data_IF_120332206300
#
_entry.id   IF_120332206300
#
_cell.length_a   1.000
_cell.length_b   1.000
_cell.length_c   1.000
_cell.angle_alpha   90.00
_cell.angle_beta   90.00
_cell.angle_gamma   90.00
#
_symmetry.space_group_name_H-M   'P 1'
#
loop_
_entity.id
_entity.type
_entity.pdbx_description
1 polymer ?
#
# COMPACT_ATOMS: atom_id res chain seq x y z
N UNK A 1 -64.24 13.63 10.44
CA UNK A 1 -62.76 14.02 10.99
C UNK A 1 -61.70 12.72 10.42
N UNK A 2 -60.75 13.58 9.55
CA UNK A 2 -60.19 12.26 8.70
C UNK A 2 -58.51 12.66 10.28
N UNK A 3 -58.07 11.26 10.28
CA UNK A 3 -56.97 11.28 11.48
C UNK A 3 -56.30 10.27 10.48
N UNK A 4 -54.92 10.90 10.05
CA UNK A 4 -54.01 10.68 8.86
C UNK A 4 -52.16 9.82 10.12
N UNK A 5 -52.55 8.70 10.45
CA UNK A 5 -51.88 8.05 10.58
C UNK A 5 -50.23 8.28 9.83
N UNK A 6 -49.00 8.99 10.02
CA UNK A 6 -47.97 9.22 9.83
C UNK A 6 -47.20 7.75 10.54
N UNK A 7 -46.95 6.44 9.72
CA UNK A 7 -45.70 5.88 10.31
C UNK A 7 -44.51 6.12 9.52
N UNK A 8 -43.51 6.84 10.06
CA UNK A 8 -42.12 6.90 9.91
C UNK A 8 -41.85 5.44 9.55
N UNK A 9 -41.09 5.68 8.19
CA UNK A 9 -40.00 4.25 8.32
C UNK A 9 -38.34 4.81 8.93
N UNK A 10 -38.13 3.73 9.68
CA UNK A 10 -36.79 4.02 9.98
C UNK A 10 -35.97 3.22 9.01
N UNK A 11 -35.54 3.58 8.30
CA UNK A 11 -34.29 3.75 7.38
C UNK A 11 -33.22 3.00 8.19
N UNK A 12 -32.95 1.64 8.11
CA UNK A 12 -31.81 1.15 8.58
C UNK A 12 -30.34 1.90 7.69
N UNK A 13 -29.50 2.48 8.48
CA UNK A 13 -28.43 2.95 7.29
C UNK A 13 -27.48 2.11 7.97
N UNK A 14 -26.82 0.99 6.88
CA UNK A 14 -26.21 0.09 7.39
C UNK A 14 -24.47 1.13 6.34
N UNK A 15 -24.17 1.68 7.79
CA UNK A 15 -22.79 2.23 7.87
C UNK A 15 -21.62 1.35 6.74
N UNK A 16 -21.28 2.04 5.46
CA UNK A 16 -20.10 1.01 4.97
C UNK A 16 -19.24 1.58 5.46
N UNK A 17 -18.66 0.66 6.55
CA UNK A 17 -17.47 1.21 7.40
C UNK A 17 -16.44 0.13 6.36
N UNK A 18 -15.36 1.40 5.84
CA UNK A 18 -14.20 1.18 4.93
C UNK A 18 -13.54 0.18 5.53
N UNK A 19 -13.77 -1.22 5.01
CA UNK A 19 -12.58 -2.18 5.44
C UNK A 19 -11.06 -1.52 5.09
N UNK A 20 -10.15 -1.60 5.94
CA UNK A 20 -8.44 -1.53 5.67
C UNK A 20 -8.58 -2.76 4.76
N UNK A 21 -7.96 -2.79 3.64
CA UNK A 21 -7.71 -3.60 2.82
C UNK A 21 -6.39 -4.33 2.97
N UNK A 22 -6.26 -5.00 3.91
CA UNK A 22 -4.83 -5.92 4.38
C UNK A 22 -4.27 -5.91 3.03
N UNK A 23 -3.37 -6.28 2.82
CA UNK A 23 -2.67 -6.60 1.68
C UNK A 23 -1.41 -7.52 2.14
N UNK A 24 -1.45 -8.80 1.32
CA UNK A 24 -0.51 -9.92 1.91
C UNK A 24 0.73 -9.81 1.13
N UNK A 25 2.06 -9.97 0.68
CA UNK A 25 2.98 -10.49 -0.45
C UNK A 25 3.70 -11.25 0.19
N UNK A 26 4.09 -11.88 -0.94
CA UNK A 26 5.16 -13.53 -0.30
C UNK A 26 6.54 -12.86 -1.89
N UNK A 27 7.28 -13.16 -0.99
CA UNK A 27 8.92 -13.05 -1.86
C UNK A 27 9.42 -14.62 -2.25
N UNK A 28 9.88 -14.96 -3.09
CA UNK A 28 10.22 -16.57 -3.69
C UNK A 28 11.13 -15.83 -4.49
N UNK A 29 12.77 -16.23 -4.09
CA UNK A 29 13.94 -15.83 -4.71
C UNK A 29 13.84 -14.12 -5.05
N UNK A 30 13.33 -13.47 -6.71
CA UNK A 30 13.30 -12.37 -7.24
C UNK A 30 12.29 -11.96 -7.20
N UNK A 31 10.75 -12.89 -7.22
CA UNK A 31 9.50 -12.50 -7.74
C UNK A 31 9.39 -12.18 -6.28
N UNK A 32 8.02 -10.96 -6.32
CA UNK A 32 7.35 -10.92 -4.91
C UNK A 32 5.73 -10.77 -5.53
N UNK A 33 5.01 -11.87 -5.21
CA UNK A 33 3.19 -11.99 -5.51
C UNK A 33 2.77 -11.27 -4.17
N UNK A 34 1.95 -10.03 -4.84
CA UNK A 34 0.77 -9.47 -3.48
C UNK A 34 -0.58 -10.30 -3.88
N UNK A 35 -1.26 -10.09 -2.70
CA UNK A 35 -2.18 -11.02 -2.43
C UNK A 35 -3.33 -10.49 -3.56
N UNK A 36 -3.18 -9.16 -3.95
CA UNK A 36 -4.11 -8.34 -4.54
C UNK A 36 -4.23 -8.93 -6.03
N UNK A 37 -3.31 -9.72 -6.64
CA UNK A 37 -2.72 -10.22 -7.75
C UNK A 37 -1.71 -9.49 -8.93
N UNK A 38 -1.30 -8.48 -7.80
CA UNK A 38 0.44 -7.92 -8.80
C UNK A 38 1.02 -8.64 -8.02
N UNK A 39 2.08 -8.75 -9.24
CA UNK A 39 3.76 -9.72 -9.08
C UNK A 39 4.38 -8.36 -8.84
N UNK A 40 5.79 -8.53 -8.60
CA UNK A 40 6.93 -7.80 -8.99
C UNK A 40 7.83 -8.74 -9.57
N UNK A 41 8.92 -8.36 -10.24
CA UNK A 41 9.77 -9.39 -10.48
C UNK A 41 11.23 -8.34 -11.29
N UNK A 42 12.19 -8.72 -10.04
CA UNK A 42 13.25 -8.16 -9.83
C UNK A 42 15.01 -8.46 -10.96
N UNK A 43 15.16 -7.90 -11.67
CA UNK A 43 16.44 -8.17 -12.34
C UNK A 43 17.45 -7.33 -12.15
N UNK A 44 18.82 -7.23 -12.05
CA UNK A 44 19.76 -6.40 -11.76
C UNK A 44 19.37 -5.18 -10.74
N UNK A 45 19.31 -4.60 -11.03
CA UNK A 45 18.76 -2.95 -10.56
C UNK A 45 17.49 -2.70 -10.87
N UNK A 46 16.69 -2.99 -11.28
CA UNK A 46 15.25 -2.85 -12.12
C UNK A 46 14.13 -3.77 -11.55
N UNK A 47 13.29 -3.42 -11.70
CA UNK A 47 11.96 -4.39 -10.79
C UNK A 47 10.88 -4.05 -12.01
N UNK A 48 10.18 -4.89 -12.36
CA UNK A 48 9.42 -4.94 -12.99
C UNK A 48 7.67 -5.08 -12.39
N UNK A 49 6.55 -4.72 -12.57
CA UNK A 49 5.53 -4.84 -12.27
C UNK A 49 5.17 -5.23 -13.41
N UNK A 50 3.90 -6.47 -13.02
CA UNK A 50 2.56 -7.04 -14.03
C UNK A 50 1.49 -6.38 -14.40
N UNK A 51 1.73 -4.55 -13.68
CA UNK A 51 0.86 -3.44 -14.41
C UNK A 51 1.31 -2.81 -15.45
N UNK A 52 2.97 -3.03 -15.56
CA UNK A 52 3.42 -2.33 -16.76
C UNK A 52 4.25 -1.31 -15.98
N UNK A 53 3.85 -1.09 -14.76
CA UNK A 53 5.11 -0.62 -13.93
C UNK A 53 6.58 -0.78 -14.05
N UNK A 54 7.89 0.09 -13.91
CA UNK A 54 9.27 -0.40 -14.21
C UNK A 54 9.76 0.85 -13.00
N UNK A 55 10.97 0.20 -12.15
CA UNK A 55 11.11 0.74 -11.26
C UNK A 55 12.61 0.61 -11.04
N UNK A 56 13.49 1.76 -11.35
CA UNK A 56 14.93 1.61 -11.60
C UNK A 56 15.47 2.30 -10.37
N UNK A 57 16.55 1.38 -9.24
CA UNK A 57 17.49 2.20 -8.40
C UNK A 57 18.43 2.27 -8.41
N UNK A 58 19.01 3.61 -8.42
CA UNK A 58 20.67 3.76 -8.89
C UNK A 58 21.25 4.53 -7.18
N UNK A 59 21.90 3.66 -6.56
CA UNK A 59 22.63 3.98 -4.99
C UNK A 59 20.82 3.91 -4.39
N UNK A 60 21.14 5.27 -3.49
CA UNK A 60 19.59 5.53 -2.67
C UNK A 60 18.62 5.97 -3.08
N UNK A 61 18.33 6.00 -4.30
CA UNK A 61 17.50 6.79 -5.74
C UNK A 61 16.69 5.53 -6.01
N UNK A 62 15.40 5.66 -6.20
CA UNK A 62 14.94 5.07 -6.86
C UNK A 62 13.48 5.34 -8.12
N UNK A 63 13.80 5.08 -9.22
CA UNK A 63 12.81 6.21 -10.00
C UNK A 63 11.99 4.90 -10.48
N UNK A 64 10.40 5.49 -10.66
CA UNK A 64 9.51 4.68 -10.33
C UNK A 64 8.61 5.26 -12.18
N UNK A 65 7.40 4.89 -12.28
CA UNK A 65 6.84 5.46 -13.23
C UNK A 65 6.14 6.71 -13.76
N UNK A 66 5.84 7.47 -14.54
CA UNK A 66 5.39 8.87 -14.60
C UNK A 66 6.35 9.76 -14.02
N UNK A 67 7.61 9.63 -13.60
CA UNK A 67 8.26 10.51 -13.47
C UNK A 67 8.54 10.26 -11.44
N UNK A 68 8.43 9.47 -11.15
CA UNK A 68 7.86 9.17 -9.77
C UNK A 68 9.20 8.90 -9.08
N UNK A 69 9.47 9.51 -7.85
CA UNK A 69 11.24 9.63 -7.77
C UNK A 69 11.01 9.22 -6.04
N UNK A 70 11.98 8.11 -5.66
CA UNK A 70 11.90 7.87 -4.14
C UNK A 70 13.16 7.97 -3.83
N UNK A 71 13.66 8.84 -2.84
CA UNK A 71 14.99 8.36 -1.82
C UNK A 71 14.83 8.10 -0.53
N UNK A 72 16.49 7.32 -0.43
CA UNK A 72 16.27 6.73 0.16
C UNK A 72 17.40 6.99 1.56
N UNK A 73 17.18 7.53 2.94
CA UNK A 73 18.16 8.40 3.70
C UNK A 73 17.96 7.11 5.00
N UNK A 74 18.55 6.82 5.22
CA UNK A 74 18.90 5.59 6.51
C UNK A 74 17.78 4.37 6.23
N UNK A 75 17.11 4.65 7.50
CA UNK A 75 15.94 3.48 7.29
C UNK A 75 14.30 3.96 6.63
N UNK A 76 14.55 4.99 6.52
CA UNK A 76 13.45 5.72 5.81
C UNK A 76 13.50 6.20 4.35
N UNK A 77 12.74 5.72 3.23
CA UNK A 77 12.23 6.27 2.07
C UNK A 77 11.29 7.40 2.16
N UNK A 78 11.71 8.14 1.28
CA UNK A 78 10.45 9.37 1.00
C UNK A 78 10.10 8.92 -0.42
N UNK A 79 9.01 9.45 -0.84
CA UNK A 79 8.33 9.35 -2.16
C UNK A 79 7.93 10.59 -2.29
N UNK A 80 7.30 10.90 -3.80
CA UNK A 80 7.05 12.23 -4.65
C UNK A 80 6.07 13.04 -4.11
N UNK A 81 5.19 12.64 -2.99
CA UNK A 81 3.75 13.62 -2.97
C UNK A 81 3.97 13.23 -1.22
N UNK A 82 5.12 13.84 -0.57
CA UNK A 82 5.28 13.47 0.80
C UNK A 82 4.87 12.22 1.66
N UNK A 83 4.86 11.37 0.61
CA UNK A 83 5.13 10.15 1.43
C UNK A 83 5.97 9.74 1.59
N UNK A 84 6.13 8.50 2.68
CA UNK A 84 7.16 7.73 3.52
C UNK A 84 7.09 6.76 3.82
N UNK A 85 7.99 5.97 3.86
CA UNK A 85 8.30 4.83 4.46
C UNK A 85 9.41 4.20 5.70
N UNK A 86 9.49 4.12 6.65
CA UNK A 86 10.21 3.94 7.64
C UNK A 86 9.96 2.41 8.43
N UNK A 87 11.36 1.79 7.98
CA UNK A 87 11.41 0.61 8.64
C UNK A 87 12.14 0.20 9.66
N UNK A 88 11.63 -0.68 10.92
CA UNK A 88 12.31 -0.83 12.00
C UNK A 88 12.13 -2.17 12.46
N UNK A 89 13.74 -3.06 12.34
CA UNK A 89 13.32 -4.33 12.69
C UNK A 89 12.86 -5.07 10.98
N UNK A 90 11.78 -5.55 11.81
CA UNK A 90 10.54 -6.51 10.68
C UNK A 90 9.34 -5.57 10.32
N UNK A 91 9.27 -4.41 11.12
CA UNK A 91 7.99 -3.32 10.90
C UNK A 91 8.30 -2.24 9.84
N UNK A 92 7.31 -2.07 8.91
CA UNK A 92 7.65 -0.33 8.12
C UNK A 92 6.57 -0.07 8.57
N UNK A 93 6.41 0.99 9.06
CA UNK A 93 5.42 2.22 8.84
C UNK A 93 5.45 3.38 7.66
N UNK A 94 4.14 3.36 6.67
CA UNK A 94 3.79 3.84 5.40
C UNK A 94 3.11 5.15 5.63
N UNK A 95 3.48 6.40 5.68
CA UNK A 95 2.42 7.39 5.42
C UNK A 95 2.11 7.65 3.46
N UNK A 96 0.80 7.63 3.78
CA UNK A 96 1.03 7.88 1.87
C UNK A 96 0.79 10.18 2.19
N UNK A 97 0.29 9.93 0.86
CA UNK A 97 0.67 11.55 0.71
C UNK A 97 -0.38 12.45 1.29
N UNK A 98 -1.94 11.68 1.88
CA UNK A 98 -3.07 12.33 2.50
C UNK A 98 -2.92 12.01 4.09
N UNK A 99 -2.13 11.54 3.92
CA UNK A 99 -1.14 11.66 6.04
C UNK A 99 -1.93 10.21 6.16
N UNK A 100 -2.59 9.11 5.45
CA UNK A 100 -3.18 7.92 5.61
C UNK A 100 -1.97 7.01 6.19
N UNK A 101 -2.15 6.04 7.26
CA UNK A 101 -0.47 5.93 7.70
C UNK A 101 -1.01 4.15 7.69
N UNK A 102 -0.44 3.26 7.47
CA UNK A 102 -0.45 1.53 7.05
C UNK A 102 1.01 1.08 7.73
N UNK A 103 0.51 0.17 8.62
CA UNK A 103 2.09 -0.67 8.79
C UNK A 103 2.16 -2.29 8.17
N UNK A 104 3.17 -2.32 7.66
CA UNK A 104 3.25 -3.80 7.09
C UNK A 104 4.77 -4.58 7.72
N UNK A 105 4.51 -5.62 7.87
CA UNK A 105 5.25 -6.33 9.15
C UNK A 105 5.58 -7.70 8.30
N UNK A 106 6.81 -7.67 8.07
CA UNK A 106 7.74 -8.93 7.11
C UNK A 106 8.14 -10.35 8.32
N UNK A 107 7.18 -11.70 8.65
CA UNK A 107 7.77 -12.53 9.20
C UNK A 107 8.12 -13.78 7.78
N UNK A 108 8.98 -14.24 7.69
CA UNK A 108 9.84 -15.42 6.83
C UNK A 108 10.18 -14.34 5.40
N UNK A 109 9.46 -15.35 4.13
CA UNK A 109 9.37 -14.39 3.07
C UNK A 109 7.87 -13.56 2.85
N UNK A 110 7.08 -13.88 3.51
CA UNK A 110 6.14 -12.85 3.33
C UNK A 110 5.42 -11.64 5.06
N UNK A 111 4.79 -10.55 4.05
CA UNK A 111 4.86 -9.32 4.39
C UNK A 111 3.79 -8.90 4.48
N UNK A 112 2.58 -8.97 5.62
CA UNK A 112 1.14 -8.49 5.67
C UNK A 112 1.06 -6.99 5.78
N UNK A 113 0.68 -6.46 5.26
CA UNK A 113 0.61 -4.72 5.58
C UNK A 113 -1.02 -4.81 5.96
N UNK A 114 -1.65 -3.96 6.99
CA UNK A 114 -2.99 -3.39 7.06
C UNK A 114 -3.44 -2.54 6.50
#
# INVERSE_FOLDING_TARGET
MKLRAVLATAALVIGTGAVAQSTTYQRFGNTTFGSNGTTYQRQGNTTFGSDGSTYQRFGNTTYGPNGSTYQRQGNTTYGPNGSSAQTYGNTTYIRDANGRSRTCQKYGVTTYCD
#
